data_IF_571979792370
#
_entry.id   IF_571979792370
#
_cell.length_a   1.000
_cell.length_b   1.000
_cell.length_c   1.000
_cell.angle_alpha   90.00
_cell.angle_beta   90.00
_cell.angle_gamma   90.00
#
_symmetry.space_group_name_H-M   'P 1'
#
loop_
_entity.id
_entity.type
_entity.pdbx_description
1 polymer ?
#
# COMPACT_ATOMS: atom_id res chain seq x y z
N UNK A 1 -32.58 12.91 8.90
CA UNK A 1 -32.11 11.18 9.50
C UNK A 1 -31.03 11.26 8.71
N UNK A 2 -29.55 10.64 8.64
CA UNK A 2 -28.44 10.29 8.21
C UNK A 2 -28.58 9.15 8.22
N UNK A 3 -28.60 8.33 6.59
CA UNK A 3 -29.01 6.76 6.74
C UNK A 3 -28.08 6.25 7.11
N UNK A 4 -28.46 5.22 7.90
CA UNK A 4 -27.48 3.77 8.09
C UNK A 4 -26.23 4.24 7.30
N UNK A 5 -26.48 3.45 6.30
CA UNK A 5 -25.59 4.01 5.44
C UNK A 5 -24.24 4.86 5.50
N UNK A 6 -24.99 5.97 5.34
CA UNK A 6 -23.90 7.51 5.79
C UNK A 6 -23.50 7.68 6.94
N UNK A 7 -23.75 7.27 8.20
CA UNK A 7 -23.28 6.92 9.06
C UNK A 7 -21.97 5.46 9.20
N UNK A 8 -22.21 4.70 8.79
CA UNK A 8 -21.37 3.29 8.20
C UNK A 8 -20.21 4.34 7.49
N UNK A 9 -20.47 4.70 6.52
CA UNK A 9 -19.36 5.46 5.48
C UNK A 9 -18.69 6.69 6.45
N UNK A 10 -19.22 6.99 7.38
CA UNK A 10 -18.50 8.33 8.39
C UNK A 10 -17.24 7.75 8.89
N UNK A 11 -17.95 7.07 9.83
CA UNK A 11 -17.33 5.84 10.52
C UNK A 11 -15.82 4.77 9.96
N UNK A 12 -16.39 4.34 8.75
CA UNK A 12 -15.09 3.70 8.05
C UNK A 12 -14.04 4.72 7.73
N UNK A 13 -14.75 5.95 7.29
CA UNK A 13 -13.41 6.80 6.85
C UNK A 13 -12.67 7.56 8.05
N UNK A 14 -13.73 7.34 9.36
CA UNK A 14 -12.47 8.05 10.11
C UNK A 14 -11.49 6.94 11.04
N UNK A 15 -11.89 5.68 10.69
CA UNK A 15 -11.22 4.43 11.09
C UNK A 15 -9.57 4.52 10.44
N UNK A 16 -10.29 4.61 8.67
CA UNK A 16 -9.14 4.67 7.52
C UNK A 16 -8.23 5.80 8.04
N UNK A 17 -8.83 7.00 8.21
CA UNK A 17 -7.79 7.78 8.65
C UNK A 17 -6.87 8.05 10.05
N UNK A 18 -7.39 7.39 10.87
CA UNK A 18 -6.36 7.02 12.01
C UNK A 18 -5.59 6.12 12.12
N UNK A 19 -5.66 4.74 10.95
CA UNK A 19 -4.89 3.97 10.27
C UNK A 19 -3.67 4.96 9.28
N UNK A 20 -4.33 5.33 8.72
CA UNK A 20 -3.45 6.83 7.76
C UNK A 20 -2.23 7.64 8.89
N UNK A 21 -2.90 8.07 9.86
CA UNK A 21 -2.07 8.64 10.55
C UNK A 21 -0.96 8.16 11.66
N UNK A 22 -1.59 6.53 12.10
CA UNK A 22 -0.94 5.58 12.99
C UNK A 22 0.37 5.35 11.96
N UNK A 23 0.03 4.74 10.74
CA UNK A 23 1.22 4.75 9.48
C UNK A 23 2.03 5.59 8.98
N UNK A 24 1.85 6.94 9.57
CA UNK A 24 2.60 8.08 8.98
C UNK A 24 1.96 8.23 7.49
N UNK A 25 1.06 7.67 6.78
CA UNK A 25 0.39 7.83 5.32
C UNK A 25 -0.13 8.84 5.13
N UNK A 26 -0.14 9.96 6.44
CA UNK A 26 -1.23 11.37 5.87
C UNK A 26 -0.54 12.25 5.28
N UNK A 27 1.03 11.76 5.12
CA UNK A 27 2.04 12.68 4.42
C UNK A 27 2.31 12.64 2.85
N UNK A 28 1.25 11.65 2.54
CA UNK A 28 1.53 10.72 1.09
C UNK A 28 0.51 11.42 0.48
N UNK A 29 0.88 11.55 -0.85
CA UNK A 29 -0.61 12.02 -2.03
C UNK A 29 -1.78 10.54 -1.73
N UNK A 30 -2.37 10.91 -2.38
CA UNK A 30 -3.84 10.35 -2.48
C UNK A 30 -3.00 8.68 -3.44
N UNK A 31 -2.13 8.94 -4.57
CA UNK A 31 -1.85 7.89 -5.39
C UNK A 31 -1.23 6.69 -5.09
N UNK A 32 0.09 7.44 -4.12
CA UNK A 32 0.99 6.63 -3.48
C UNK A 32 0.28 6.20 -1.93
N UNK A 33 -0.87 6.73 -1.49
CA UNK A 33 -1.74 6.06 -0.55
C UNK A 33 -2.58 4.78 -0.93
N UNK A 34 -3.06 4.73 -2.37
CA UNK A 34 -3.36 3.86 -3.20
C UNK A 34 -2.59 2.40 -3.66
N UNK A 35 -1.04 3.26 -4.08
CA UNK A 35 0.07 1.71 -4.05
C UNK A 35 0.16 1.13 -2.72
N UNK A 36 0.75 1.66 -1.52
CA UNK A 36 0.23 1.03 -0.32
C UNK A 36 -0.59 0.17 0.08
N UNK A 37 -1.82 1.00 -0.44
CA UNK A 37 -3.41 -0.36 -0.12
C UNK A 37 -3.38 -1.27 -1.07
N UNK A 38 -3.34 -1.19 -2.14
CA UNK A 38 -2.46 -2.16 -3.35
C UNK A 38 -1.66 -3.25 -2.99
N UNK A 39 -0.39 -2.88 -2.00
CA UNK A 39 0.49 -3.76 -1.55
C UNK A 39 -0.24 -4.50 -0.54
N UNK A 40 -1.11 -3.73 0.52
CA UNK A 40 -1.91 -4.07 1.81
C UNK A 40 -2.71 -5.43 1.41
N UNK A 41 -3.40 -5.55 0.53
CA UNK A 41 -4.24 -5.94 -0.26
C UNK A 41 -3.53 -7.19 -0.76
N UNK A 42 -2.77 -7.64 -1.89
CA UNK A 42 -2.05 -8.26 -2.20
C UNK A 42 -1.81 -9.31 -1.19
N UNK A 43 -0.81 -8.58 -0.39
CA UNK A 43 -0.58 -9.36 0.52
C UNK A 43 -1.29 -10.19 1.50
N UNK A 44 -2.46 -9.36 1.82
CA UNK A 44 -3.34 -9.91 2.69
C UNK A 44 -4.34 -11.27 2.02
N UNK A 45 -4.26 -11.05 0.42
CA UNK A 45 -4.93 -11.94 0.02
C UNK A 45 -4.17 -13.32 -0.39
N UNK A 46 -2.72 -13.18 -1.23
CA UNK A 46 -1.67 -14.36 -1.47
C UNK A 46 -0.61 -14.85 -0.06
N UNK A 47 -0.73 -13.45 0.73
CA UNK A 47 0.66 -14.08 1.71
C UNK A 47 2.53 -13.23 1.21
N UNK A 48 2.14 -12.98 0.04
CA UNK A 48 3.06 -12.33 -1.02
C UNK A 48 3.39 -11.39 -1.92
N UNK A 49 3.72 -10.60 -2.49
CA UNK A 49 3.30 -9.09 -2.94
C UNK A 49 4.81 -8.85 -3.71
N UNK A 50 5.17 -9.10 -5.19
CA UNK A 50 6.44 -7.86 -5.57
C UNK A 50 5.66 -7.03 -6.64
N UNK A 51 6.81 -6.28 -7.09
CA UNK A 51 6.55 -4.89 -7.88
C UNK A 51 5.84 -5.23 -8.63
N UNK A 52 5.86 -6.19 -9.43
CA UNK A 52 5.16 -7.12 -10.98
C UNK A 52 3.51 -6.39 -10.47
N UNK A 53 3.11 -6.85 -9.16
CA UNK A 53 1.87 -7.29 -8.84
C UNK A 53 1.32 -5.82 -8.70
N UNK A 54 2.11 -5.18 -7.90
CA UNK A 54 1.80 -3.85 -7.64
C UNK A 54 1.35 -3.37 -8.95
N UNK A 55 2.13 -3.36 -10.04
CA UNK A 55 2.25 -2.37 -11.34
C UNK A 55 0.74 -2.70 -12.05
N UNK A 56 0.64 -4.16 -11.98
CA UNK A 56 -0.64 -4.67 -12.48
C UNK A 56 -2.24 -4.29 -12.00
N UNK A 57 -2.18 -4.39 -10.57
CA UNK A 57 -3.27 -4.28 -9.33
C UNK A 57 -3.52 -2.87 -9.51
N UNK A 58 -2.59 -1.92 -9.43
CA UNK A 58 -2.78 -0.26 -8.87
C UNK A 58 -3.58 0.39 -10.22
N UNK A 59 -3.07 0.34 -11.20
CA UNK A 59 -3.29 1.12 -12.63
C UNK A 59 -2.17 2.00 -12.87
N UNK A 60 -1.24 1.65 -11.99
CA UNK A 60 -0.48 2.95 -12.35
C UNK A 60 0.93 2.66 -12.72
N UNK A 61 1.54 3.86 -13.65
CA UNK A 61 2.64 3.67 -14.58
C UNK A 61 4.06 2.76 -13.38
N UNK A 62 5.25 1.77 -14.26
CA UNK A 62 5.98 0.85 -13.60
C UNK A 62 7.17 2.69 -12.83
N UNK A 63 7.14 3.54 -13.62
CA UNK A 63 7.57 5.03 -12.96
C UNK A 63 7.06 5.01 -11.46
N UNK A 64 6.31 5.50 -11.79
CA UNK A 64 5.23 5.85 -10.73
C UNK A 64 5.45 4.78 -9.17
N UNK A 65 5.18 3.12 -9.71
CA UNK A 65 4.88 2.86 -8.61
C UNK A 65 6.94 2.64 -7.96
N UNK A 66 7.90 2.38 -9.02
CA UNK A 66 8.94 2.41 -8.44
C UNK A 66 9.55 3.59 -7.70
N UNK A 67 8.94 4.56 -7.86
CA UNK A 67 9.31 5.88 -7.10
C UNK A 67 8.66 6.13 -6.06
N UNK A 68 7.66 5.42 -5.88
CA UNK A 68 7.12 5.35 -4.48
C UNK A 68 7.12 4.58 -3.42
N UNK A 69 7.53 3.24 -4.19
CA UNK A 69 8.17 2.13 -3.71
C UNK A 69 9.49 2.35 -3.23
N UNK A 70 10.28 3.41 -3.68
CA UNK A 70 12.02 4.03 -2.94
C UNK A 70 11.30 5.28 -2.19
N UNK A 71 9.99 5.50 -2.06
CA UNK A 71 9.84 6.52 -0.80
C UNK A 71 9.48 5.62 -0.04
N UNK A 72 8.55 4.80 0.19
CA UNK A 72 8.48 4.03 1.34
C UNK A 72 9.45 3.41 2.11
N UNK A 73 10.42 2.75 1.27
CA UNK A 73 12.04 1.87 1.60
C UNK A 73 12.40 3.18 2.25
N UNK A 74 12.47 4.48 1.84
CA UNK A 74 12.96 5.59 2.79
C UNK A 74 13.09 5.43 4.16
N UNK A 75 11.56 5.63 3.59
CA UNK A 75 10.31 5.88 5.09
C UNK A 75 10.19 4.95 6.25
N UNK A 76 10.99 3.66 5.78
CA UNK A 76 10.88 2.49 6.57
C UNK A 76 9.35 1.87 6.62
N UNK A 77 8.36 2.12 5.77
CA UNK A 77 7.30 1.48 5.43
C UNK A 77 7.57 0.09 4.96
N UNK A 78 7.97 -0.53 3.83
CA UNK A 78 8.19 -1.40 3.62
C UNK A 78 9.62 -1.96 3.61
N UNK A 79 9.74 -2.89 3.69
CA UNK A 79 11.56 -3.25 3.48
C UNK A 79 11.50 -4.40 1.83
N UNK A 80 12.37 -4.30 0.73
CA UNK A 80 12.50 -4.82 -0.28
C UNK A 80 13.43 -6.02 0.41
N UNK A 81 12.84 -7.50 -0.09
CA UNK A 81 13.79 -8.67 0.42
C UNK A 81 13.49 -9.28 -0.83
N UNK A 82 14.99 -9.12 -1.46
CA UNK A 82 15.39 -10.43 -2.84
C UNK A 82 14.72 -11.78 -2.87
N UNK A 83 13.99 -11.89 -3.63
CA UNK A 83 13.54 -12.97 -4.14
C UNK A 83 14.30 -14.37 -4.11
N UNK A 84 13.94 -15.51 -3.74
CA UNK A 84 15.38 -16.75 -3.76
C UNK A 84 14.97 -17.20 -4.59
N UNK A 85 13.43 -17.19 -5.51
CA UNK A 85 13.29 -18.10 -6.96
C UNK A 85 14.09 -17.41 -7.95
N UNK A 86 13.32 -16.43 -8.04
CA UNK A 86 14.22 -15.35 -8.82
C UNK A 86 15.02 -13.83 -8.18
N UNK A 87 15.97 -13.82 -8.83
CA UNK A 87 17.33 -13.11 -7.74
C UNK A 87 16.87 -11.49 -8.23
N UNK A 88 15.61 -11.59 -9.77
CA UNK A 88 15.71 -10.47 -10.60
C UNK A 88 14.52 -9.14 -9.51
N UNK A 89 13.65 -10.37 -9.01
CA UNK A 89 12.56 -9.54 -8.44
C UNK A 89 12.92 -9.74 -6.52
N UNK A 90 11.69 -8.94 -6.16
CA UNK A 90 12.12 -8.29 -5.02
C UNK A 90 10.42 -8.53 -4.29
N UNK A 91 10.29 -9.25 -3.32
CA UNK A 91 9.15 -9.12 -2.74
C UNK A 91 9.20 -7.76 -1.27
N UNK A 92 8.05 -7.38 -1.54
CA UNK A 92 7.83 -6.17 -0.42
C UNK A 92 6.92 -6.62 0.91
N UNK A 93 7.60 -6.46 1.91
CA UNK A 93 6.95 -6.62 3.41
C UNK A 93 6.80 -5.52 3.86
N UNK A 94 5.75 -5.22 4.53
CA UNK A 94 5.17 -4.08 4.76
C UNK A 94 6.18 -3.91 6.41
N UNK A 95 6.39 -2.72 7.01
CA UNK A 95 6.90 -2.80 7.84
C UNK A 95 6.24 -2.67 8.87
N UNK A 96 6.60 -3.07 10.08
CA UNK A 96 5.86 -3.24 11.47
C UNK A 96 6.50 -2.99 12.87
#
# INVERSE_FOLDING_TARGET
>A
MTSKYTKNLTDILAMLWSIEKDLNLINYKENEKKIYYTIACIISQTGSCNITDVINESGYSRSTVYKTIKKFESANLIVLKQSNIDKREFNLILAT
#
